data_IF_041321468104
#
_entry.id   IF_041321468104
#
_cell.length_a   1.000
_cell.length_b   1.000
_cell.length_c   1.000
_cell.angle_alpha   90.00
_cell.angle_beta   90.00
_cell.angle_gamma   90.00
#
_symmetry.space_group_name_H-M   'P 1'
#
loop_
_entity.id
_entity.type
_entity.pdbx_description
1 polymer ?
#
# COMPACT_ATOMS: atom_id res chain seq x y z
N UNK A 1 33.00 -0.40 -0.54
CA UNK A 1 34.85 -0.73 0.13
C UNK A 1 34.31 0.18 1.55
N UNK A 2 34.87 0.18 2.53
CA UNK A 2 35.17 0.77 3.80
C UNK A 2 33.82 1.03 4.64
N UNK A 3 33.19 0.33 4.87
CA UNK A 3 31.94 -0.41 5.20
C UNK A 3 30.53 1.28 5.15
N UNK A 4 30.62 1.93 4.30
CA UNK A 4 29.72 2.70 3.80
C UNK A 4 27.92 2.98 3.34
N UNK A 5 27.73 1.83 3.44
CA UNK A 5 26.60 0.98 3.81
C UNK A 5 25.75 1.72 2.24
N UNK A 6 24.28 1.83 2.72
CA UNK A 6 23.67 2.46 1.48
C UNK A 6 24.23 3.94 0.84
N UNK A 7 24.44 4.81 1.95
CA UNK A 7 24.92 5.93 1.94
C UNK A 7 25.18 6.29 0.44
N UNK A 8 26.17 5.71 -0.35
CA UNK A 8 25.98 6.23 -2.00
C UNK A 8 24.95 5.94 -2.99
N UNK A 9 24.30 5.01 -2.50
CA UNK A 9 23.10 4.60 -3.56
C UNK A 9 21.92 5.96 -3.24
N UNK A 10 21.71 5.97 -1.88
CA UNK A 10 20.87 7.13 -1.50
C UNK A 10 21.03 8.42 -1.66
N UNK A 11 22.34 9.20 -1.88
CA UNK A 11 22.78 10.46 -2.32
C UNK A 11 22.67 10.30 -4.01
N UNK A 12 22.82 8.59 -4.79
CA UNK A 12 22.36 9.33 -5.91
C UNK A 12 21.46 9.26 -6.48
N UNK A 13 20.25 9.07 -5.60
CA UNK A 13 19.10 8.91 -5.76
C UNK A 13 18.27 10.34 -5.24
N UNK A 14 19.04 10.90 -4.18
CA UNK A 14 18.32 12.32 -3.64
C UNK A 14 18.67 13.32 -4.52
N UNK A 15 20.55 13.07 -5.69
CA UNK A 15 21.01 13.86 -6.75
C UNK A 15 19.82 13.87 -7.85
N UNK A 16 18.77 12.77 -8.21
CA UNK A 16 17.93 12.75 -9.33
C UNK A 16 16.45 13.30 -8.53
N UNK A 17 16.14 14.00 -6.77
CA UNK A 17 15.21 14.25 -7.08
C UNK A 17 13.90 13.71 -6.20
N UNK A 18 14.89 12.02 -6.19
CA UNK A 18 13.90 10.84 -5.53
C UNK A 18 14.34 10.74 -4.14
N UNK A 19 13.54 9.68 -3.83
CA UNK A 19 13.48 9.22 -2.37
C UNK A 19 14.18 7.70 -2.16
N UNK A 20 14.85 7.72 -0.66
CA UNK A 20 14.88 6.07 -0.89
C UNK A 20 14.46 5.19 -0.32
N UNK A 21 14.16 4.42 0.34
CA UNK A 21 13.31 2.98 0.75
C UNK A 21 14.30 1.66 0.53
N UNK A 22 14.05 1.49 1.86
CA UNK A 22 15.17 0.04 2.00
C UNK A 22 13.43 -1.09 2.97
N UNK A 23 13.93 -2.42 2.67
CA UNK A 23 13.22 -3.12 3.30
C UNK A 23 13.66 -3.93 4.35
N UNK A 24 13.27 -4.06 5.70
CA UNK A 24 13.76 -5.01 6.84
C UNK A 24 12.83 -5.93 7.19
N UNK A 25 13.39 -7.34 7.68
CA UNK A 25 12.72 -8.34 8.48
C UNK A 25 12.63 -7.63 10.00
N UNK A 26 11.89 -8.03 10.91
CA UNK A 26 11.49 -7.83 12.04
C UNK A 26 12.34 -8.17 12.81
N UNK A 27 13.07 -7.75 13.82
CA UNK A 27 13.73 -8.24 14.84
C UNK A 27 15.50 -8.20 14.93
N UNK A 28 15.91 -9.39 15.55
CA UNK A 28 17.59 -9.51 15.41
C UNK A 28 17.75 -10.59 14.51
N UNK A 29 19.43 -10.44 14.37
CA UNK A 29 19.88 -11.62 13.27
C UNK A 29 19.76 -12.63 14.20
N UNK A 30 19.37 -13.89 13.45
CA UNK A 30 20.02 -15.31 14.40
C UNK A 30 21.68 -15.42 14.55
N UNK A 31 22.63 -14.87 13.59
CA UNK A 31 23.60 -15.06 13.73
C UNK A 31 24.23 -13.93 15.15
N UNK A 32 23.55 -12.97 15.51
CA UNK A 32 24.28 -11.93 16.34
C UNK A 32 23.63 -12.71 17.22
N UNK A 33 22.76 -13.24 17.75
CA UNK A 33 22.39 -13.73 18.73
C UNK A 33 22.95 -14.51 19.27
N UNK A 34 23.40 -15.78 18.62
CA UNK A 34 24.31 -16.91 18.89
C UNK A 34 25.91 -16.23 19.09
N UNK A 35 26.19 -15.30 17.88
CA UNK A 35 28.04 -14.79 18.47
C UNK A 35 27.68 -13.55 19.96
N UNK A 36 26.45 -13.04 20.45
CA UNK A 36 26.29 -12.59 21.59
C UNK A 36 26.49 -11.16 21.49
N UNK A 37 26.53 -10.83 19.98
CA UNK A 37 27.00 -9.58 19.58
C UNK A 37 27.01 -8.42 20.78
N UNK A 38 27.73 -7.38 20.44
CA UNK A 38 27.29 -6.52 21.47
C UNK A 38 26.06 -5.44 20.82
N UNK A 39 25.49 -4.46 21.29
CA UNK A 39 24.45 -3.66 20.90
C UNK A 39 24.86 -2.35 21.54
N UNK A 40 25.26 -1.30 20.21
CA UNK A 40 25.55 0.17 20.42
C UNK A 40 24.64 0.75 21.37
N UNK A 41 25.39 1.32 22.15
CA UNK A 41 24.63 2.28 22.93
C UNK A 41 24.30 1.76 24.76
N UNK A 42 24.74 0.58 25.24
CA UNK A 42 24.60 -0.59 26.34
C UNK A 42 25.32 -1.42 26.75
N UNK A 43 25.44 -2.08 27.74
CA UNK A 43 26.54 -3.22 27.95
C UNK A 43 26.01 -4.69 27.21
N UNK A 44 24.51 -4.47 26.80
CA UNK A 44 23.73 -5.35 26.83
C UNK A 44 24.29 -6.20 25.41
N UNK A 45 23.95 -7.40 25.17
CA UNK A 45 24.34 -8.42 24.15
C UNK A 45 23.16 -8.75 23.66
N UNK A 46 22.87 -8.89 21.94
CA UNK A 46 22.14 -9.32 21.01
C UNK A 46 21.30 -10.39 21.83
N UNK A 47 21.98 -11.55 22.28
CA UNK A 47 21.42 -12.92 22.90
C UNK A 47 20.14 -12.34 24.14
N UNK A 48 21.03 -11.29 24.55
CA UNK A 48 19.99 -10.53 26.46
C UNK A 48 18.73 -10.15 26.02
N UNK A 49 18.64 -9.41 24.47
CA UNK A 49 17.10 -9.05 24.40
C UNK A 49 16.60 -9.67 23.48
N UNK A 50 16.99 -10.81 22.53
CA UNK A 50 16.45 -11.53 21.81
C UNK A 50 15.01 -12.53 21.90
N UNK A 51 13.88 -12.78 21.75
CA UNK A 51 12.83 -13.58 21.83
C UNK A 51 12.70 -15.03 20.88
N UNK A 52 13.59 -15.99 21.83
CA UNK A 52 13.75 -17.10 21.10
C UNK A 52 12.74 -18.32 20.48
N UNK A 53 11.91 -17.88 21.11
CA UNK A 53 10.07 -18.15 20.57
C UNK A 53 9.41 -17.44 19.80
N UNK A 54 10.15 -16.08 19.20
CA UNK A 54 9.19 -15.42 17.84
C UNK A 54 10.13 -15.45 16.46
N UNK A 55 9.73 -16.05 16.21
CA UNK A 55 10.19 -16.19 14.59
C UNK A 55 9.17 -15.69 13.80
N UNK A 56 9.94 -15.44 12.26
CA UNK A 56 9.51 -15.39 11.44
C UNK A 56 8.68 -17.43 10.00
N UNK A 57 8.10 -17.14 9.77
CA UNK A 57 7.40 -18.71 9.59
C UNK A 57 7.80 -18.99 8.36
N UNK A 58 8.33 -17.92 7.62
CA UNK A 58 8.64 -18.25 6.20
C UNK A 58 10.64 -17.59 5.48
N UNK A 59 10.87 -16.97 6.92
CA UNK A 59 12.21 -16.29 6.80
C UNK A 59 12.83 -16.84 7.54
N UNK A 60 14.36 -17.42 7.71
CA UNK A 60 15.31 -17.73 8.95
C UNK A 60 16.37 -16.57 9.43
N UNK A 61 16.28 -15.38 9.02
CA UNK A 61 17.33 -14.70 8.96
C UNK A 61 17.39 -14.19 11.00
N UNK A 62 16.00 -14.04 11.27
CA UNK A 62 16.04 -13.18 12.48
C UNK A 62 14.90 -13.78 13.58
N UNK A 63 15.30 -13.77 14.90
CA UNK A 63 14.48 -14.04 16.11
C UNK A 63 13.52 -12.39 16.05
N UNK A 64 12.91 -12.38 16.80
CA UNK A 64 11.95 -11.51 17.65
C UNK A 64 12.76 -10.73 18.31
N UNK A 65 12.67 -9.12 18.94
CA UNK A 65 13.47 -8.80 20.21
C UNK A 65 12.15 -8.65 21.13
N UNK A 66 12.46 -9.30 22.22
CA UNK A 66 11.63 -8.98 23.42
C UNK A 66 11.45 -7.19 23.54
N UNK A 67 10.76 -7.09 23.46
CA UNK A 67 9.93 -5.41 24.15
C UNK A 67 10.66 -4.99 25.66
N UNK A 68 10.29 -6.15 26.30
CA UNK A 68 10.38 -5.83 27.82
C UNK A 68 12.09 -6.23 28.55
N UNK A 69 12.77 -6.26 27.04
CA UNK A 69 13.90 -6.97 27.87
C UNK A 69 15.40 -5.61 27.99
N UNK A 70 16.01 -5.50 28.76
CA UNK A 70 16.98 -3.80 28.87
C UNK A 70 17.67 -3.80 27.70
N UNK A 71 18.10 -3.04 27.15
CA UNK A 71 18.42 -2.67 25.83
C UNK A 71 17.97 -2.73 24.00
N UNK A 72 16.83 -3.67 24.53
CA UNK A 72 15.80 -3.43 23.13
C UNK A 72 15.47 -2.15 22.37
N UNK A 73 15.60 -1.36 23.18
CA UNK A 73 15.30 -0.07 22.22
C UNK A 73 16.48 0.40 21.69
N UNK A 74 17.59 0.42 22.56
CA UNK A 74 18.63 0.27 22.32
C UNK A 74 19.06 0.10 20.81
N UNK A 75 18.77 -1.21 20.25
CA UNK A 75 19.66 -1.87 19.42
C UNK A 75 18.11 -1.44 18.35
N UNK A 76 17.47 -1.48 18.10
CA UNK A 76 16.45 -0.68 17.44
C UNK A 76 16.59 0.84 17.15
N UNK A 77 16.98 2.09 17.94
CA UNK A 77 17.80 3.44 17.78
C UNK A 77 18.76 2.99 16.93
N UNK A 78 19.58 2.21 17.12
CA UNK A 78 20.97 1.94 16.18
C UNK A 78 20.37 1.26 15.15
N UNK A 79 20.14 0.86 14.80
CA UNK A 79 19.26 0.91 13.39
C UNK A 79 18.83 1.68 13.01
N UNK A 80 17.83 2.53 12.88
CA UNK A 80 17.68 3.88 12.82
C UNK A 80 18.63 4.77 12.74
N UNK A 81 19.11 5.06 13.48
CA UNK A 81 20.47 5.94 13.33
C UNK A 81 21.45 5.28 11.96
N UNK A 82 21.72 4.39 11.66
CA UNK A 82 22.18 3.96 10.58
C UNK A 82 21.46 4.02 9.57
N UNK A 83 20.13 3.45 9.75
CA UNK A 83 19.24 4.16 8.50
C UNK A 83 19.40 5.57 8.05
N UNK A 84 19.01 6.82 8.91
CA UNK A 84 19.46 8.11 9.24
C UNK A 84 20.74 8.72 8.34
N UNK A 85 21.88 7.97 9.09
CA UNK A 85 23.05 8.19 8.42
C UNK A 85 23.04 7.75 7.17
N UNK A 86 22.59 6.50 6.78
CA UNK A 86 22.63 6.53 4.79
C UNK A 86 21.60 7.17 3.90
N UNK A 87 20.80 8.24 4.27
CA UNK A 87 19.56 8.58 4.51
C UNK A 87 18.37 8.31 3.98
N UNK A 88 17.91 7.16 4.36
CA UNK A 88 16.93 6.23 4.14
C UNK A 88 15.68 7.26 4.45
N UNK A 89 14.78 7.31 3.68
CA UNK A 89 13.34 8.17 3.80
C UNK A 89 11.96 7.04 4.04
N UNK A 90 12.28 5.55 3.23
CA UNK A 90 10.95 5.55 3.65
C UNK A 90 11.57 3.94 4.13
N UNK A 91 11.08 2.97 5.07
CA UNK A 91 11.36 1.37 5.47
C UNK A 91 9.67 0.57 5.54
N UNK A 92 9.98 -0.41 4.90
CA UNK A 92 9.06 -1.57 4.97
C UNK A 92 9.69 -2.60 5.48
N UNK A 93 8.82 -2.55 6.95
CA UNK A 93 9.55 -3.89 7.78
C UNK A 93 7.88 -4.76 7.58
N UNK A 94 9.13 -5.91 7.40
CA UNK A 94 8.15 -7.58 7.25
C UNK A 94 8.27 -8.28 8.83
N UNK A 95 7.41 -8.93 8.78
CA UNK A 95 7.17 -10.24 9.72
C UNK A 95 6.43 -9.41 10.85
N UNK A 96 6.14 -8.33 10.52
CA UNK A 96 5.30 -7.39 11.84
C UNK A 96 4.05 -7.02 11.59
N UNK A 97 3.35 -6.83 10.68
CA UNK A 97 2.19 -6.61 10.38
C UNK A 97 1.09 -7.80 10.80
N UNK A 98 1.15 -8.71 10.53
CA UNK A 98 1.10 -10.06 11.49
C UNK A 98 2.47 -10.75 11.70
N UNK A 99 2.09 -11.71 12.62
CA UNK A 99 3.34 -12.88 12.76
C UNK A 99 2.69 -14.44 12.99
N UNK A 100 2.96 -14.68 11.28
CA UNK A 100 2.26 -16.10 11.22
C UNK A 100 2.82 -17.39 12.08
N UNK A 101 3.70 -16.88 12.40
CA UNK A 101 4.53 -18.03 13.28
C UNK A 101 3.78 -18.11 14.96
N UNK A 102 2.66 -17.45 15.37
CA UNK A 102 2.03 -17.80 16.23
C UNK A 102 0.80 -17.86 15.84
N UNK A 103 0.31 -18.39 15.55
CA UNK A 103 -1.24 -18.69 15.15
C UNK A 103 -2.70 -17.95 15.96
N UNK A 104 -2.28 -18.43 17.04
CA UNK A 104 -2.92 -17.67 18.04
C UNK A 104 -2.83 -16.03 18.82
N UNK A 105 -1.86 -15.91 18.40
CA UNK A 105 -1.61 -14.22 18.71
C UNK A 105 -1.12 -13.70 17.02
N UNK A 106 -1.81 -13.35 16.32
CA UNK A 106 -0.91 -12.85 15.12
C UNK A 106 -0.68 -11.42 15.11
N UNK A 107 -0.85 -10.66 15.81
CA UNK A 107 -0.06 -9.59 16.48
C UNK A 107 0.83 -9.44 17.08
N UNK A 108 1.55 -10.31 17.31
CA UNK A 108 2.07 -10.72 19.00
C UNK A 108 3.60 -9.41 18.81
N UNK A 109 4.00 -9.27 17.44
CA UNK A 109 4.92 -8.14 17.28
C UNK A 109 4.63 -6.69 17.53
N UNK A 110 3.62 -6.42 18.18
CA UNK A 110 2.72 -5.04 18.80
C UNK A 110 3.86 -4.18 19.36
N UNK A 111 4.77 -4.51 20.54
CA UNK A 111 5.77 -3.74 20.97
C UNK A 111 6.43 -3.79 20.22
N UNK A 112 7.28 -4.64 18.92
CA UNK A 112 7.70 -4.01 18.27
C UNK A 112 7.91 -3.02 17.19
N UNK A 113 6.31 -2.75 16.89
CA UNK A 113 5.71 -1.68 16.54
C UNK A 113 6.30 -0.21 17.08
N UNK A 114 5.83 -0.12 18.34
CA UNK A 114 6.22 0.55 19.25
C UNK A 114 7.64 1.64 19.29
N UNK A 115 8.40 -0.16 19.35
CA UNK A 115 9.83 0.38 19.51
C UNK A 115 10.42 1.18 18.04
N UNK A 116 9.92 0.39 17.06
CA UNK A 116 10.42 0.97 15.71
C UNK A 116 9.84 2.27 15.19
N UNK A 117 8.37 2.41 15.89
CA UNK A 117 7.94 3.78 16.26
C UNK A 117 8.90 4.92 16.71
N UNK A 118 9.48 4.93 17.93
CA UNK A 118 10.18 5.24 18.52
C UNK A 118 11.62 5.55 18.18
N UNK A 119 12.04 4.66 17.58
CA UNK A 119 13.43 4.44 17.07
C UNK A 119 13.46 5.43 15.96
N UNK A 120 12.33 5.28 14.57
CA UNK A 120 12.18 6.82 13.91
C UNK A 120 11.99 7.99 14.28
N UNK A 121 11.15 8.03 15.61
CA UNK A 121 11.11 9.79 16.22
C UNK A 121 12.04 10.15 16.69
N UNK A 122 13.15 9.28 17.53
CA UNK A 122 14.77 9.47 17.96
C UNK A 122 15.68 9.74 16.83
N UNK A 123 15.36 8.97 15.77
CA UNK A 123 17.22 9.08 14.25
C UNK A 123 16.79 10.39 13.81
N UNK A 124 15.86 11.64 14.17
CA UNK A 124 16.22 13.16 14.00
C UNK A 124 15.86 13.20 12.36
N UNK A 125 15.85 12.07 11.88
CA UNK A 125 15.35 12.26 10.28
C UNK A 125 13.81 11.87 10.41
N UNK A 126 13.07 12.49 8.94
CA UNK A 126 11.59 11.32 8.24
C UNK A 126 11.89 9.93 7.75
N UNK A 127 11.07 9.34 8.42
CA UNK A 127 11.53 8.30 8.21
C UNK A 127 10.02 7.56 7.63
N UNK A 128 9.43 7.22 6.46
CA UNK A 128 7.74 6.61 6.25
C UNK A 128 8.29 5.41 7.15
N UNK A 129 7.08 4.80 7.10
CA UNK A 129 6.87 3.19 8.50
C UNK A 129 5.93 2.30 7.38
N UNK A 130 6.34 1.81 6.45
CA UNK A 130 5.27 0.72 6.43
C UNK A 130 5.34 -0.56 6.78
N UNK A 131 4.36 -1.31 7.43
CA UNK A 131 4.16 -2.82 8.13
C UNK A 131 3.66 -3.68 6.93
N UNK A 132 4.50 -5.07 6.85
CA UNK A 132 4.03 -6.08 6.22
C UNK A 132 4.05 -7.53 6.83
N UNK A 133 3.65 -8.84 6.58
CA UNK A 133 2.41 -8.70 5.29
C UNK A 133 1.29 -8.35 6.30
N UNK A 134 0.21 -8.40 5.48
CA UNK A 134 -1.19 -9.24 6.35
C UNK A 134 -1.68 -9.77 5.94
N UNK A 135 -3.12 -10.46 6.24
CA UNK A 135 -4.13 -9.48 6.43
C UNK A 135 -3.93 -8.50 7.76
N UNK A 136 -3.52 -7.57 7.92
CA UNK A 136 -3.74 -6.90 8.79
C UNK A 136 -5.49 -6.72 9.64
N UNK A 137 -5.40 -6.76 11.10
CA UNK A 137 -6.35 -7.21 11.98
C UNK A 137 -7.02 -5.91 12.01
N UNK A 138 -8.52 -5.63 11.69
CA UNK A 138 -9.03 -4.63 11.78
C UNK A 138 -9.33 -4.04 13.02
N UNK A 139 -9.56 -4.98 13.83
CA UNK A 139 -9.48 -4.46 16.04
C UNK A 139 -8.09 -3.74 15.99
N UNK A 140 -7.20 -3.79 15.03
CA UNK A 140 -6.17 -2.74 15.55
C UNK A 140 -5.62 -1.67 14.74
N UNK A 141 -6.74 -1.32 13.73
CA UNK A 141 -6.46 -0.30 12.96
C UNK A 141 -6.08 1.18 13.85
N UNK A 142 -6.74 1.35 15.10
CA UNK A 142 -6.33 2.39 16.23
C UNK A 142 -4.73 2.25 16.22
N UNK A 143 -4.52 0.99 16.67
CA UNK A 143 -2.98 0.79 16.81
C UNK A 143 -2.26 1.22 15.70
N UNK A 144 -2.34 0.58 14.30
CA UNK A 144 -1.34 0.87 13.13
C UNK A 144 -1.38 2.14 12.90
N UNK A 145 -2.59 3.25 12.97
CA UNK A 145 -2.92 4.56 12.55
C UNK A 145 -2.12 5.50 13.18
N UNK A 146 -1.81 4.63 14.56
CA UNK A 146 -1.18 5.94 15.41
C UNK A 146 0.25 5.44 15.41
N UNK A 147 1.06 4.46 14.93
CA UNK A 147 2.64 3.78 14.56
C UNK A 147 2.68 3.63 13.23
N UNK A 148 1.90 3.68 12.51
CA UNK A 148 2.62 3.64 10.57
C UNK A 148 2.04 4.58 9.80
N UNK A 149 2.28 4.49 8.67
CA UNK A 149 2.39 5.72 7.75
C UNK A 149 1.23 4.74 6.76
N UNK A 150 1.74 3.61 6.78
CA UNK A 150 1.00 2.54 6.25
C UNK A 150 1.06 0.98 6.56
N UNK A 151 0.17 0.27 6.26
CA UNK A 151 0.39 -1.23 6.32
C UNK A 151 -0.58 -2.10 5.64
N UNK A 152 -0.19 -3.18 5.11
CA UNK A 152 -0.41 -3.98 4.25
C UNK A 152 -1.82 -4.86 4.69
N UNK A 153 -3.05 -4.35 4.23
CA UNK A 153 -4.15 -5.36 4.31
C UNK A 153 -4.74 -6.90 3.91
N UNK A 154 -3.87 -7.43 3.38
CA UNK A 154 -3.37 -8.98 3.04
C UNK A 154 -2.15 -9.45 2.89
N UNK A 155 -2.64 -10.68 2.77
CA UNK A 155 -0.88 -11.23 2.19
C UNK A 155 -0.56 -10.71 1.09
N UNK A 156 0.52 -11.15 0.14
CA UNK A 156 1.21 -10.82 -1.35
C UNK A 156 0.38 -10.61 -2.36
N UNK A 157 -0.25 -9.38 -2.32
CA UNK A 157 -0.80 -9.10 -4.10
C UNK A 157 0.17 -9.50 -5.16
N UNK A 158 -0.51 -10.07 -6.02
CA UNK A 158 -0.05 -10.59 -7.53
C UNK A 158 -1.49 -10.69 -8.68
N UNK A 159 -1.14 -10.70 -9.73
CA UNK A 159 -1.51 -10.57 -10.91
C UNK A 159 -2.46 -11.63 -11.22
N UNK A 160 -3.49 -11.95 -10.38
CA UNK A 160 -4.42 -13.17 -10.41
C UNK A 160 -5.91 -12.22 -9.76
N UNK A 161 -6.86 -12.30 -10.89
CA UNK A 161 -8.64 -11.79 -10.59
C UNK A 161 -8.68 -12.67 -9.45
N UNK A 162 -8.69 -13.34 -8.05
CA UNK A 162 -9.26 -13.65 -7.33
C UNK A 162 -8.77 -13.05 -6.25
N UNK A 163 -7.31 -12.61 -6.29
CA UNK A 163 -7.44 -11.32 -5.10
C UNK A 163 -7.57 -9.95 -5.63
N UNK A 164 -7.73 -9.63 -6.48
CA UNK A 164 -7.56 -8.45 -7.53
C UNK A 164 -9.76 -8.19 -6.86
N UNK A 165 -10.25 -8.93 -6.82
CA UNK A 165 -11.09 -9.22 -6.61
C UNK A 165 -12.02 -8.98 -4.87
N UNK A 166 -10.39 -9.80 -4.51
CA UNK A 166 -11.03 -10.19 -2.86
C UNK A 166 -10.23 -8.26 -1.96
N UNK A 167 -9.55 -7.47 -2.66
CA UNK A 167 -9.34 -6.11 -2.25
C UNK A 167 -10.81 -5.27 -2.27
N UNK A 168 -12.05 -5.65 -3.06
CA UNK A 168 -13.13 -4.36 -2.66
C UNK A 168 -13.48 -5.05 -1.62
N UNK A 169 -13.64 -6.23 -0.68
CA UNK A 169 -13.96 -6.30 0.52
C UNK A 169 -12.84 -5.71 1.30
N UNK A 170 -11.63 -5.89 1.01
CA UNK A 170 -10.57 -5.22 2.05
C UNK A 170 -10.66 -3.94 2.00
N UNK A 171 -10.44 -2.92 1.13
CA UNK A 171 -10.83 -1.28 0.86
C UNK A 171 -12.13 -0.91 1.63
N UNK A 172 -13.24 -1.95 1.65
CA UNK A 172 -14.77 -1.75 1.97
C UNK A 172 -14.59 -1.66 3.36
N UNK A 173 -13.75 -2.86 4.03
CA UNK A 173 -13.72 -2.44 5.64
C UNK A 173 -12.76 -1.89 6.00
N UNK A 174 -11.39 -1.18 5.27
CA UNK A 174 -10.61 0.04 5.85
C UNK A 174 -11.17 1.35 5.63
N UNK A 175 -12.14 1.17 4.83
CA UNK A 175 -12.05 2.77 4.05
C UNK A 175 -12.08 3.60 5.51
N UNK A 176 -13.05 3.56 6.27
CA UNK A 176 -13.19 4.34 7.37
C UNK A 176 -12.01 4.79 8.00
N UNK A 177 -10.46 4.13 7.67
CA UNK A 177 -9.17 4.38 7.87
C UNK A 177 -8.17 5.00 7.75
N UNK A 178 -8.66 5.43 6.47
CA UNK A 178 -8.05 6.18 5.33
C UNK A 178 -8.00 7.72 5.90
N UNK A 179 -6.88 8.07 5.81
CA UNK A 179 -6.99 9.42 6.40
C UNK A 179 -5.32 9.91 6.20
N UNK A 180 -4.84 11.49 6.59
CA UNK A 180 -3.85 11.80 5.85
C UNK A 180 -2.80 11.06 6.97
N UNK A 181 -1.40 10.75 6.28
CA UNK A 181 -0.62 9.93 7.00
C UNK A 181 -0.90 8.22 7.65
N UNK A 182 -2.35 8.10 7.00
CA UNK A 182 -2.47 6.41 7.66
C UNK A 182 -3.30 6.08 6.35
N UNK A 183 -2.31 5.07 5.44
CA UNK A 183 -2.72 4.51 4.48
C UNK A 183 -3.00 3.02 4.81
N UNK A 184 -4.00 2.26 4.68
CA UNK A 184 -4.36 0.96 4.43
C UNK A 184 -3.47 0.31 3.08
N UNK A 185 -2.88 -0.56 3.34
CA UNK A 185 -1.97 -0.74 2.14
C UNK A 185 -2.82 -1.60 0.88
N UNK A 186 -3.18 -1.84 -0.08
CA UNK A 186 -3.86 -2.51 -1.14
C UNK A 186 -2.64 -3.57 -1.53
N UNK A 187 -0.84 -3.11 -1.45
CA UNK A 187 -0.22 -3.80 -1.46
C UNK A 187 0.94 -3.24 -2.86
N UNK A 188 1.86 -3.51 -3.37
CA UNK A 188 2.39 -3.30 -4.81
C UNK A 188 1.81 -3.91 -5.90
N UNK A 189 2.00 -2.84 -7.24
CA UNK A 189 1.42 -2.82 -8.42
C UNK A 189 2.04 -4.14 -9.30
N UNK A 190 1.36 -5.53 -9.47
CA UNK A 190 2.35 -5.82 -10.58
C UNK A 190 1.79 -5.80 -11.71
N UNK A 191 2.21 -4.60 -12.42
CA UNK A 191 2.33 -4.09 -13.60
C UNK A 191 3.48 -4.32 -14.61
N UNK A 192 2.94 -4.30 -15.93
CA UNK A 192 4.19 -4.16 -16.81
C UNK A 192 5.08 -5.89 -16.95
N UNK A 193 6.40 -5.48 -16.86
CA UNK A 193 7.24 -6.93 -16.96
C UNK A 193 7.71 -6.90 -14.82
N UNK A 194 7.15 -8.43 -14.82
CA UNK A 194 7.73 -8.41 -13.48
C UNK A 194 8.22 -10.30 -13.24
N UNK A 195 8.54 -10.20 -12.26
CA UNK A 195 9.09 -11.49 -12.22
C UNK A 195 10.84 -12.00 -12.66
N UNK A 196 11.41 -11.24 -12.80
CA UNK A 196 12.87 -11.10 -13.70
C UNK A 196 13.90 -11.87 -12.84
N UNK A 197 13.78 -12.19 -11.72
CA UNK A 197 14.81 -13.20 -11.26
C UNK A 197 14.21 -14.19 -10.52
N UNK A 198 12.31 -14.13 -10.53
CA UNK A 198 12.30 -15.61 -10.02
C UNK A 198 12.71 -16.95 -10.63
N UNK A 199 13.47 -17.82 -9.46
CA UNK A 199 14.02 -18.98 -9.72
C UNK A 199 12.97 -20.20 -10.52
N UNK A 200 11.94 -19.85 -10.16
CA UNK A 200 11.11 -20.79 -10.45
C UNK A 200 10.07 -20.93 -12.42
N UNK A 201 10.86 -19.70 -13.03
CA UNK A 201 10.54 -19.86 -14.45
C UNK A 201 11.77 -19.32 -15.10
N UNK A 202 13.11 -20.01 -14.59
CA UNK A 202 13.88 -19.83 -15.09
C UNK A 202 14.67 -18.38 -15.45
N UNK A 203 13.90 -17.04 -14.56
CA UNK A 203 14.71 -15.78 -14.83
C UNK A 203 14.95 -14.97 -16.29
N UNK A 204 13.54 -15.64 -16.40
CA UNK A 204 13.20 -14.71 -17.62
C UNK A 204 12.40 -13.43 -17.67
N UNK A 205 11.23 -13.59 -16.09
CA UNK A 205 9.97 -12.88 -16.19
C UNK A 205 9.31 -12.86 -17.08
N UNK A 206 8.06 -12.12 -16.79
CA UNK A 206 6.80 -12.24 -17.98
C UNK A 206 5.94 -10.90 -17.53
N UNK A 207 5.20 -10.42 -18.53
CA UNK A 207 4.11 -9.74 -18.33
C UNK A 207 3.45 -10.16 -17.37
N UNK A 208 2.56 -9.36 -16.51
CA UNK A 208 0.89 -8.84 -15.85
C UNK A 208 0.34 -10.03 -16.79
N UNK A 209 -0.04 -10.97 -15.82
CA UNK A 209 -1.45 -11.55 -16.21
C UNK A 209 -2.61 -11.04 -15.81
N UNK A 210 -2.43 -9.70 -15.76
CA UNK A 210 -4.01 -9.46 -15.48
C UNK A 210 -4.30 -8.33 -16.95
N UNK A 211 -5.70 -8.75 -17.52
CA UNK A 211 -5.62 -7.86 -18.68
C UNK A 211 -5.68 -6.06 -18.51
N UNK A 212 -6.00 -5.84 -19.77
CA UNK A 212 -6.15 -4.18 -19.46
C UNK A 212 -7.27 -3.49 -18.74
N UNK A 213 -8.42 -4.55 -18.88
CA UNK A 213 -9.43 -4.40 -17.93
C UNK A 213 -9.49 -4.32 -16.28
N UNK A 214 -8.29 -5.37 -16.35
CA UNK A 214 -8.43 -5.85 -14.72
C UNK A 214 -7.47 -4.47 -14.72
N UNK A 215 -6.40 -4.37 -15.49
CA UNK A 215 -5.46 -2.99 -14.71
C UNK A 215 -5.91 -1.72 -14.45
N UNK A 216 -6.70 -1.61 -15.23
CA UNK A 216 -7.51 -0.23 -15.13
C UNK A 216 -8.91 -0.62 -13.95
N UNK A 217 -9.24 -1.47 -13.88
CA UNK A 217 -10.08 -2.10 -12.23
C UNK A 217 -8.94 -1.78 -11.18
N UNK A 218 -7.79 -2.58 -10.66
CA UNK A 218 -6.54 -2.46 -9.95
C UNK A 218 -6.73 -0.42 -9.74
N UNK A 219 -6.13 -0.15 -11.24
CA UNK A 219 -5.62 1.02 -10.79
C UNK A 219 -6.71 2.14 -10.08
N UNK A 220 -7.95 1.97 -10.69
CA UNK A 220 -9.43 3.13 -10.26
C UNK A 220 -9.67 2.44 -9.13
N UNK A 221 -9.33 1.01 -8.33
CA UNK A 221 -9.59 0.75 -6.90
C UNK A 221 -8.61 1.77 -6.09
N UNK A 222 -7.14 1.46 -6.25
CA UNK A 222 -6.26 2.08 -5.36
C UNK A 222 -6.28 3.46 -5.38
N UNK A 223 -6.75 3.92 -6.59
CA UNK A 223 -6.52 5.28 -6.45
C UNK A 223 -8.05 6.35 -5.81
N UNK A 224 -8.67 5.53 -5.82
CA UNK A 224 -10.32 6.26 -5.35
C UNK A 224 -10.35 5.63 -4.04
N UNK A 225 -9.56 4.33 -3.04
CA UNK A 225 -9.57 4.64 -2.25
C UNK A 225 -8.12 4.74 -1.27
N UNK A 226 -7.18 5.50 -1.66
CA UNK A 226 -6.30 6.44 -1.57
C UNK A 226 -5.09 5.04 -1.18
N UNK A 227 -4.61 4.07 -1.66
CA UNK A 227 -3.90 2.85 -1.48
C UNK A 227 -2.30 3.74 -1.82
N UNK A 228 -1.56 3.67 -1.12
CA UNK A 228 0.04 3.65 -1.51
C UNK A 228 0.41 2.79 -3.17
N UNK A 229 1.19 3.72 -4.04
CA UNK A 229 1.26 3.16 -5.37
C UNK A 229 2.81 2.99 -5.34
N UNK A 230 2.94 1.23 -5.28
CA UNK A 230 4.45 1.06 -5.51
C UNK A 230 4.31 0.01 -6.32
N UNK A 231 5.54 0.10 -7.52
CA UNK A 231 5.26 -0.28 -8.63
C UNK A 231 6.43 -1.40 -8.18
N UNK A 232 5.73 -2.65 -8.62
CA UNK A 232 6.59 -4.01 -8.94
C UNK A 232 6.96 -4.51 -10.05
N UNK A 233 7.62 -3.26 -11.16
CA UNK A 233 7.65 -3.46 -12.42
C UNK A 233 9.01 -2.72 -12.67
N UNK A 234 9.72 -3.47 -13.74
CA UNK A 234 11.06 -3.33 -14.07
C UNK A 234 10.44 -1.90 -15.23
N UNK A 235 10.79 -0.83 -14.52
CA UNK A 235 10.49 0.63 -15.43
C UNK A 235 11.28 1.14 -16.58
N UNK A 236 11.92 0.54 -17.02
CA UNK A 236 13.16 0.46 -18.33
C UNK A 236 13.07 -0.52 -19.49
N UNK A 237 11.50 -1.41 -19.18
CA UNK A 237 10.94 -2.29 -19.95
C UNK A 237 9.36 -1.78 -20.20
N UNK A 238 8.71 -0.58 -19.90
CA UNK A 238 7.83 -0.26 -19.48
C UNK A 238 7.05 -0.23 -20.93
N UNK A 239 6.06 -0.64 -21.80
CA UNK A 239 5.34 0.01 -22.67
C UNK A 239 4.20 1.30 -22.45
N UNK A 240 3.68 1.30 -24.00
CA UNK A 240 3.29 2.85 -23.64
C UNK A 240 1.82 2.90 -22.73
N UNK A 241 1.26 1.02 -22.94
CA UNK A 241 0.43 1.25 -22.81
C UNK A 241 -0.06 1.33 -20.69
N UNK A 242 1.34 0.75 -20.11
CA UNK A 242 1.66 0.38 -18.82
C UNK A 242 1.99 1.67 -18.28
N UNK A 243 2.75 2.69 -19.05
CA UNK A 243 3.19 3.99 -18.53
C UNK A 243 1.77 4.78 -18.72
N UNK A 244 0.97 4.79 -19.87
CA UNK A 244 -0.03 5.18 -19.51
C UNK A 244 -1.04 5.23 -18.12
N UNK A 245 -1.00 4.04 -17.66
CA UNK A 245 -1.84 3.66 -16.17
C UNK A 245 -1.34 4.96 -15.49
N UNK A 246 0.17 5.01 -15.40
CA UNK A 246 0.84 5.70 -14.06
C UNK A 246 1.11 7.03 -14.47
N UNK A 247 0.58 7.34 -15.53
CA UNK A 247 1.26 9.16 -16.02
C UNK A 247 -0.43 9.77 -16.52
N UNK A 248 -1.04 9.23 -16.07
CA UNK A 248 -2.32 9.81 -15.75
C UNK A 248 -3.26 10.87 -14.92
N UNK A 249 -2.50 11.96 -15.07
CA UNK A 249 -2.63 12.81 -13.96
C UNK A 249 -4.04 13.30 -13.37
N UNK A 250 -5.19 13.19 -14.53
CA UNK A 250 -6.51 13.54 -13.50
C UNK A 250 -6.78 11.94 -12.29
N UNK A 251 -6.38 10.56 -13.02
CA UNK A 251 -6.42 9.68 -11.81
C UNK A 251 -5.58 10.08 -10.70
N UNK A 252 -4.25 10.19 -11.32
CA UNK A 252 -3.12 10.58 -9.91
C UNK A 252 -4.10 11.94 -8.84
N UNK A 253 -4.53 12.55 -9.19
CA UNK A 253 -5.34 13.70 -8.44
C UNK A 253 -6.32 12.49 -7.34
N UNK A 254 -7.15 11.87 -8.10
CA UNK A 254 -7.97 11.06 -6.90
C UNK A 254 -7.70 10.45 -5.79
N UNK A 255 -6.37 10.00 -6.02
CA UNK A 255 -5.27 9.56 -5.43
C UNK A 255 -4.60 10.59 -3.93
N UNK A 256 -4.35 11.54 -4.45
CA UNK A 256 -3.66 12.35 -4.11
C UNK A 256 -4.75 13.38 -3.28
N UNK A 257 -5.51 14.15 -3.65
CA UNK A 257 -6.66 14.93 -3.27
C UNK A 257 -8.13 14.88 -2.77
N UNK A 258 -8.72 13.51 -3.57
CA UNK A 258 -10.03 12.80 -2.59
C UNK A 258 -9.92 12.42 -1.50
N UNK A 259 -11.00 12.65 -0.67
CA UNK A 259 -11.09 12.15 0.84
C UNK A 259 -12.93 11.53 0.38
N UNK A 260 -12.89 10.74 1.62
CA UNK A 260 -14.00 9.70 2.36
C UNK A 260 -14.83 8.52 1.31
N UNK A 261 -13.77 8.07 0.75
CA UNK A 261 -13.89 7.15 -0.11
C UNK A 261 -14.71 5.94 1.02
N UNK A 262 -15.91 5.60 -0.23
CA UNK A 262 -16.85 4.47 0.69
C UNK A 262 -17.18 4.30 -0.61
N UNK A 263 -17.98 2.50 -0.45
CA UNK A 263 -18.29 1.83 -0.96
C UNK A 263 -20.07 2.47 -1.27
N UNK A 264 -20.58 2.65 -2.35
CA UNK A 264 -22.54 3.15 -2.57
C UNK A 264 -23.04 1.56 -2.40
N UNK A 265 -23.19 0.86 -3.44
CA UNK A 265 -23.36 -0.31 -4.03
C UNK A 265 -22.52 -1.15 -3.98
N UNK A 266 -22.99 -2.55 -3.86
CA UNK A 266 -22.50 -4.19 -4.35
C UNK A 266 -23.34 -5.36 -4.52
N UNK A 267 -23.10 -5.56 -5.57
CA UNK A 267 -24.07 -6.79 -6.25
C UNK A 267 -22.81 -7.43 -6.21
N UNK A 268 -23.26 -9.12 -6.59
CA UNK A 268 -22.57 -9.84 -7.37
C UNK A 268 -21.73 -9.73 -8.75
N UNK A 269 -22.24 -8.68 -9.53
CA UNK A 269 -21.69 -8.44 -10.60
C UNK A 269 -21.09 -6.91 -10.57
N UNK A 270 -21.18 -6.31 -9.55
CA UNK A 270 -21.02 -4.70 -9.45
C UNK A 270 -20.45 -4.58 -8.30
N UNK A 271 -19.79 -3.32 -8.59
CA UNK A 271 -19.47 -2.37 -7.33
C UNK A 271 -18.76 -1.23 -7.66
N UNK A 272 -19.90 -0.11 -6.63
CA UNK A 272 -19.50 1.49 -6.85
C UNK A 272 -18.69 1.77 -5.56
N UNK A 273 -18.11 2.70 -5.81
CA UNK A 273 -17.09 3.76 -4.98
C UNK A 273 -17.47 5.00 -4.95
N UNK A 274 -17.47 5.75 -3.99
CA UNK A 274 -17.86 7.45 -3.88
C UNK A 274 -16.68 7.91 -3.48
N UNK A 275 -16.30 9.27 -3.90
CA UNK A 275 -14.92 10.04 -2.64
C UNK A 275 -15.35 11.74 -3.32
N UNK A 276 -15.06 12.63 -2.81
CA UNK A 276 -15.02 13.97 -2.47
C UNK A 276 -13.55 14.29 -2.85
N UNK A 277 -12.97 15.73 -3.87
CA UNK A 277 -12.09 16.20 -3.71
C UNK A 277 -12.11 17.53 -3.11
N UNK A 278 -11.25 18.19 -3.05
CA UNK A 278 -10.78 19.46 -2.19
C UNK A 278 -11.92 20.55 -2.55
N UNK A 279 -11.78 20.38 -4.15
CA UNK A 279 -12.27 21.27 -4.71
C UNK A 279 -13.84 21.49 -5.79
N UNK A 280 -14.48 20.75 -4.89
CA UNK A 280 -15.96 20.08 -4.38
C UNK A 280 -16.69 19.09 -5.62
N UNK A 281 -15.22 18.57 -6.42
CA UNK A 281 -15.79 17.36 -7.12
C UNK A 281 -15.88 16.28 -6.49
N UNK A 282 -16.63 15.66 -7.39
CA UNK A 282 -17.31 14.22 -6.92
C UNK A 282 -16.69 13.31 -7.58
N UNK A 283 -15.62 12.45 -7.39
CA UNK A 283 -15.53 10.86 -8.35
C UNK A 283 -16.46 9.54 -7.50
N UNK A 284 -16.90 8.94 -8.86
CA UNK A 284 -17.84 7.78 -8.86
C UNK A 284 -17.00 6.63 -9.63
N UNK A 285 -16.85 5.63 -9.03
CA UNK A 285 -15.83 4.67 -9.59
C UNK A 285 -16.90 3.58 -9.58
N UNK A 286 -17.38 2.93 -11.04
CA UNK A 286 -17.66 2.10 -11.26
C UNK A 286 -17.11 0.83 -11.57
N UNK A 287 -17.34 -1.15 -11.05
CA UNK A 287 -16.56 -2.11 -11.47
C UNK A 287 -17.46 -2.74 -12.17
N UNK A 288 -17.20 -3.59 -12.98
CA UNK A 288 -17.71 -4.71 -13.65
C UNK A 288 -17.09 -5.99 -12.53
N UNK A 289 -17.68 -6.45 -11.43
CA UNK A 289 -17.24 -7.79 -11.17
C UNK A 289 -17.26 -9.43 -11.88
N UNK A 290 -18.35 -9.32 -12.93
CA UNK A 290 -18.76 -10.20 -13.78
C UNK A 290 -18.15 -10.87 -14.69
N UNK A 291 -18.27 -11.86 -15.26
CA UNK A 291 -17.46 -12.31 -16.57
C UNK A 291 -18.23 -12.18 -17.40
N UNK A 292 -19.20 -11.18 -17.11
CA UNK A 292 -19.95 -10.62 -18.75
C UNK A 292 -19.83 -9.36 -19.04
N UNK A 293 -20.55 -8.25 -19.67
CA UNK A 293 -20.30 -7.36 -20.03
C UNK A 293 -21.43 -6.69 -19.12
N UNK A 294 -21.73 -6.30 -18.43
CA UNK A 294 -22.69 -5.15 -17.73
C UNK A 294 -22.47 -3.59 -17.61
N UNK A 295 -23.79 -2.98 -17.49
CA UNK A 295 -24.77 -1.89 -17.03
C UNK A 295 -24.44 -1.24 -15.71
N UNK A 296 -23.51 -1.04 -14.77
CA UNK A 296 -23.72 -0.74 -13.54
C UNK A 296 -23.60 0.71 -13.61
N UNK A 297 -24.91 0.77 -12.83
CA UNK A 297 -25.73 2.69 -12.81
C UNK A 297 -26.12 2.48 -11.18
N UNK A 298 -25.73 4.01 -11.15
CA UNK A 298 -26.61 4.09 -9.42
C UNK A 298 -27.34 5.71 -9.87
N UNK A 299 -28.35 5.74 -8.92
CA UNK A 299 -29.67 6.86 -8.43
C UNK A 299 -28.39 8.21 -7.82
N UNK A 300 -28.80 9.35 -8.06
CA UNK A 300 -28.38 10.71 -7.27
C UNK A 300 -29.15 10.21 -5.85
N UNK A 301 -29.88 10.19 -5.57
CA UNK A 301 -30.21 9.93 -4.42
C UNK A 301 -29.62 8.75 -3.43
N UNK A 302 -28.63 7.65 -4.18
CA UNK A 302 -27.86 6.97 -3.41
C UNK A 302 -26.53 7.53 -3.52
N UNK A 303 -25.95 8.28 -4.05
CA UNK A 303 -25.10 9.29 -4.28
C UNK A 303 -25.17 10.65 -3.49
N UNK A 304 -26.83 10.95 -3.19
CA UNK A 304 -26.92 12.17 -2.03
C UNK A 304 -26.36 12.95 -3.05
N UNK A 305 -26.60 13.49 -4.27
CA UNK A 305 -26.94 14.68 -4.99
C UNK A 305 -27.85 15.24 -5.49
N UNK A 306 -28.01 16.18 -5.89
CA UNK A 306 -29.04 16.73 -6.49
C UNK A 306 -28.75 17.84 -7.33
N UNK A 307 -29.27 18.62 -8.51
CA UNK A 307 -28.91 18.97 -9.62
C UNK A 307 -28.43 18.80 -10.62
N UNK A 308 -27.46 19.30 -11.85
CA UNK A 308 -26.88 19.01 -12.96
C UNK A 308 -25.67 19.28 -12.49
N UNK A 309 -24.70 18.02 -12.87
CA UNK A 309 -23.44 17.63 -12.99
C UNK A 309 -23.01 17.47 -14.50
N UNK A 310 -21.53 17.75 -14.69
CA UNK A 310 -21.05 17.82 -16.00
C UNK A 310 -20.07 16.41 -15.52
N UNK A 311 -19.65 15.46 -16.59
CA UNK A 311 -19.56 14.11 -16.34
C UNK A 311 -18.03 14.13 -17.00
N UNK A 312 -17.12 13.75 -16.44
CA UNK A 312 -15.92 13.33 -17.33
C UNK A 312 -15.26 11.96 -16.87
N UNK A 313 -15.10 11.35 -17.79
CA UNK A 313 -14.05 9.60 -17.79
C UNK A 313 -12.87 10.31 -17.49
N UNK A 314 -12.11 10.01 -16.39
CA UNK A 314 -10.83 9.99 -16.68
C UNK A 314 -9.83 9.62 -16.98
N UNK A 315 -9.91 7.97 -17.71
CA UNK A 315 -9.48 7.56 -18.17
C UNK A 315 -9.20 7.73 -19.92
N UNK A 316 -10.10 7.67 -19.94
CA UNK A 316 -10.61 8.18 -21.94
C UNK A 316 -10.21 9.83 -21.95
N UNK A 317 -10.47 10.56 -20.67
CA UNK A 317 -10.14 11.68 -21.10
C UNK A 317 -11.39 12.53 -21.93
N UNK A 318 -12.76 11.70 -21.75
CA UNK A 318 -13.71 12.07 -22.46
C UNK A 318 -14.41 13.14 -21.54
N UNK A 319 -15.19 14.02 -22.16
CA UNK A 319 -16.38 14.60 -21.48
C UNK A 319 -18.30 13.40 -22.52
N UNK A 320 -18.28 13.66 -21.18
CA UNK A 320 -19.93 12.21 -21.13
C UNK A 320 -21.27 13.37 -21.33
N UNK A 321 -21.11 14.94 -21.26
CA UNK A 321 -22.59 15.80 -21.19
C UNK A 321 -22.76 16.28 -19.89
N UNK A 322 -23.83 16.26 -19.48
CA UNK A 322 -24.31 16.58 -18.02
C UNK A 322 -25.58 15.25 -17.97
N UNK A 323 -25.48 14.72 -16.55
CA UNK A 323 -26.61 14.41 -15.64
C UNK A 323 -27.18 14.86 -14.44
N UNK A 324 -28.32 14.62 -14.42
CA UNK A 324 -29.72 15.04 -13.38
C UNK A 324 -30.52 14.11 -12.83
N UNK A 325 -30.36 13.00 -12.99
CA UNK A 325 -30.99 11.59 -12.24
C UNK A 325 -30.33 10.41 -12.05
N UNK A 326 -29.14 9.77 -13.08
CA UNK A 326 -28.91 8.75 -12.79
C UNK A 326 -27.24 8.48 -13.12
N UNK A 327 -26.57 8.10 -13.22
CA UNK A 327 -24.86 7.88 -14.05
C UNK A 327 -24.85 6.29 -13.72
N UNK A 328 -24.09 5.55 -15.11
CA UNK A 328 -23.95 4.42 -15.41
C UNK A 328 -23.02 4.42 -16.61
N UNK A 329 -22.38 3.32 -17.12
CA UNK A 329 -21.51 3.39 -17.63
C UNK A 329 -21.47 1.76 -18.42
N UNK A 330 -21.36 1.17 -19.43
CA UNK A 330 -21.52 -0.17 -20.03
C UNK A 330 -19.74 -0.33 -19.85
N UNK A 331 -19.44 -1.63 -19.17
CA UNK A 331 -17.76 -1.98 -18.76
C UNK A 331 -18.05 -3.26 -19.19
N UNK A 332 -16.96 -3.51 -20.08
CA UNK A 332 -16.88 -4.82 -20.05
C UNK A 332 -16.29 -5.78 -18.73
N UNK A 333 -16.48 -7.15 -18.87
CA UNK A 333 -15.90 -7.78 -17.74
C UNK A 333 -14.73 -7.42 -17.16
N UNK A 334 -14.84 -7.70 -15.50
CA UNK A 334 -13.67 -7.05 -14.75
C UNK A 334 -13.33 -5.84 -15.38
N UNK A 335 -14.30 -5.08 -16.16
CA UNK A 335 -13.44 -2.81 -16.29
C UNK A 335 -14.08 -2.23 -15.06
N UNK A 336 -13.56 -1.29 -15.30
CA UNK A 336 -13.79 -0.19 -14.45
C UNK A 336 -14.06 0.99 -14.92
N UNK A 337 -14.82 2.07 -14.74
CA UNK A 337 -14.58 3.55 -15.12
C UNK A 337 -14.79 4.35 -13.68
N UNK A 338 -14.06 5.58 -13.83
CA UNK A 338 -13.43 6.76 -12.90
C UNK A 338 -14.23 7.92 -13.41
N UNK A 339 -15.19 8.18 -13.19
CA UNK A 339 -15.65 9.45 -13.06
C UNK A 339 -16.08 10.60 -12.65
N UNK A 340 -15.29 11.68 -12.97
CA UNK A 340 -15.41 12.75 -12.24
C UNK A 340 -16.70 13.57 -12.52
N UNK A 341 -17.70 14.38 -11.14
CA UNK A 341 -18.88 14.95 -11.49
C UNK A 341 -18.22 16.35 -10.78
N UNK A 342 -18.78 17.77 -11.81
CA UNK A 342 -18.90 18.73 -11.22
C UNK A 342 -20.08 19.67 -11.26
N UNK A 343 -20.61 20.11 -10.10
CA UNK A 343 -21.84 20.87 -10.20
C UNK A 343 -21.94 22.14 -11.39
N UNK A 344 -22.95 21.76 -12.39
CA UNK A 344 -23.56 23.33 -13.78
C UNK A 344 -24.06 23.73 -12.12
N UNK A 345 -22.80 25.20 -11.68
CA UNK A 345 -23.62 26.43 -11.53
C UNK A 345 -24.31 27.31 -12.50
N UNK A 346 -26.05 27.54 -12.20
CA UNK A 346 -26.40 28.43 -12.60
C UNK A 346 -25.72 29.57 -12.39
N UNK A 347 -24.96 30.61 -12.71
CA UNK A 347 -25.24 31.80 -12.69
C UNK A 347 -26.24 32.86 -12.75
#
# INVERSE_FOLDING_TARGET
>A
KGGAGFKPIADYIHNLGLKFGIHIMRGIPRQAVHAAAPIQGTSKTARDIAHSFSICSWNTDMYGVNPNADGAQEYYDSLFDLYASWGVDFVKVDDICITEFKPHDLYSAKGEIEMIRKAIDKCGRPIVLSLSPGPALLEQAEHLSRHANMWRMTGDFWDNWPQLYNMFEKCHQWSPYVKEGCWPDCDMLPLGRIEINNRNDGGTGRNTCFTKDEQITMMTLWSIFRSPLMLGTELRGLDDWTLSLITNEEVIRVLKHSYGARQIMRTDDTVVWKSKDEDGSIYVAFFNTSFSKTYPSVSYRQLGLNGEYEVRDLWTHEGLGTVTERLGTELNPHGAALLRLREVTVI
#
